data_IF_997884292920
#
_entry.id   IF_997884292920
#
_cell.length_a   1.000
_cell.length_b   1.000
_cell.length_c   1.000
_cell.angle_alpha   90.00
_cell.angle_beta   90.00
_cell.angle_gamma   90.00
#
_symmetry.space_group_name_H-M   'P 1'
#
loop_
_entity.id
_entity.type
_entity.pdbx_description
1 polymer ?
#
# COMPACT_ATOMS: atom_id res chain seq x y z
N UNK A 1 3.23 34.25 -16.57
CA UNK A 1 4.41 34.48 -15.76
C UNK A 1 4.26 33.16 -14.75
N UNK A 2 4.27 31.71 -14.67
CA UNK A 2 4.02 30.53 -13.95
C UNK A 2 4.60 30.84 -12.68
N UNK A 3 4.35 30.85 -11.54
CA UNK A 3 4.94 30.99 -10.52
C UNK A 3 6.22 29.81 -10.14
N UNK A 4 7.11 29.71 -10.03
CA UNK A 4 7.47 28.50 -9.91
C UNK A 4 7.07 27.42 -8.16
N UNK A 5 6.92 26.43 -8.87
CA UNK A 5 6.15 25.29 -7.69
C UNK A 5 7.00 25.79 -6.71
N UNK A 6 6.68 25.81 -5.76
CA UNK A 6 7.52 25.92 -4.63
C UNK A 6 7.54 24.43 -4.11
N UNK A 7 8.88 23.81 -3.82
CA UNK A 7 9.06 22.76 -3.20
C UNK A 7 8.70 22.59 -1.90
N UNK A 8 8.05 21.53 -1.54
CA UNK A 8 7.23 21.50 -0.59
C UNK A 8 8.59 21.55 0.88
N UNK A 9 8.11 21.44 1.79
CA UNK A 9 9.23 21.43 3.23
C UNK A 9 9.24 19.95 3.05
N UNK A 10 10.60 19.96 3.02
CA UNK A 10 11.75 18.55 3.58
C UNK A 10 10.52 17.31 3.63
N UNK A 11 9.91 16.92 2.26
CA UNK A 11 9.55 15.14 2.99
C UNK A 11 10.60 14.41 2.51
N UNK A 12 10.47 13.45 3.56
CA UNK A 12 10.75 11.51 3.25
C UNK A 12 10.04 10.97 3.02
N UNK A 13 10.33 10.15 1.87
CA UNK A 13 8.99 8.92 1.73
C UNK A 13 9.66 7.48 1.58
N UNK A 14 9.56 6.85 2.11
CA UNK A 14 9.25 5.42 2.05
C UNK A 14 8.21 4.68 1.01
N UNK A 15 8.89 4.35 0.11
CA UNK A 15 7.63 3.48 -1.23
C UNK A 15 7.88 2.30 -1.29
N UNK A 16 6.47 1.33 -0.91
CA UNK A 16 6.59 -0.07 -0.58
C UNK A 16 5.80 -0.64 -1.38
N UNK A 17 6.44 -1.62 -2.05
CA UNK A 17 5.95 -2.48 -3.21
C UNK A 17 6.03 -3.94 -2.90
N UNK A 18 5.23 -4.83 -2.81
CA UNK A 18 4.51 -6.05 -2.44
C UNK A 18 5.26 -6.66 -3.96
N UNK A 19 5.91 -7.90 -4.50
CA UNK A 19 6.38 -8.43 -5.73
C UNK A 19 6.00 -9.55 -5.70
N UNK A 20 5.57 -10.30 -6.07
CA UNK A 20 4.81 -11.52 -6.57
C UNK A 20 4.87 -12.21 -7.93
N UNK A 21 5.98 -12.57 -8.44
CA UNK A 21 6.35 -13.00 -9.81
C UNK A 21 6.55 -11.90 -11.04
N UNK A 22 6.92 -10.58 -10.88
CA UNK A 22 6.99 -9.52 -10.92
C UNK A 22 7.83 -9.33 -11.87
N UNK A 23 8.94 -10.34 -12.02
CA UNK A 23 10.35 -9.92 -12.81
C UNK A 23 10.02 -9.06 -14.07
N UNK A 24 9.43 -8.72 -14.89
CA UNK A 24 8.89 -8.08 -16.08
C UNK A 24 8.90 -6.46 -16.23
N UNK A 25 8.35 -5.99 -14.68
CA UNK A 25 7.58 -4.69 -14.57
C UNK A 25 8.54 -3.93 -13.32
N UNK A 26 9.41 -4.81 -12.26
CA UNK A 26 10.64 -4.27 -10.98
C UNK A 26 10.88 -2.82 -11.89
N UNK A 27 11.60 -3.77 -12.44
CA UNK A 27 12.45 -2.59 -13.60
C UNK A 27 12.40 -1.33 -14.09
N UNK A 28 11.39 -1.57 -14.74
CA UNK A 28 10.67 0.10 -15.16
C UNK A 28 10.09 0.63 -14.10
N UNK A 29 9.35 -0.24 -13.19
CA UNK A 29 8.82 0.63 -11.82
C UNK A 29 9.75 1.37 -11.00
N UNK A 30 11.27 0.88 -10.44
CA UNK A 30 11.87 1.46 -9.85
C UNK A 30 12.58 2.17 -10.82
N UNK A 31 12.58 2.69 -11.87
CA UNK A 31 13.19 3.71 -12.99
C UNK A 31 12.23 4.79 -12.88
N UNK A 32 11.06 4.31 -13.34
CA UNK A 32 10.16 5.87 -12.94
C UNK A 32 10.09 5.96 -11.65
N UNK A 33 10.35 5.66 -10.54
CA UNK A 33 10.05 5.91 -8.98
C UNK A 33 11.46 6.38 -8.75
N UNK A 34 12.54 6.15 -9.41
CA UNK A 34 13.66 6.97 -9.22
C UNK A 34 13.84 8.54 -9.92
N UNK A 35 12.64 8.58 -10.88
CA UNK A 35 12.79 9.78 -11.84
C UNK A 35 11.57 10.90 -10.78
N UNK A 36 11.11 10.00 -10.94
CA UNK A 36 9.48 11.11 -9.82
C UNK A 36 10.13 11.21 -8.25
N UNK A 37 10.65 10.59 -7.44
CA UNK A 37 10.75 10.55 -5.69
C UNK A 37 11.85 12.03 -5.68
N UNK A 38 12.86 12.08 -6.46
CA UNK A 38 13.56 13.53 -6.85
C UNK A 38 13.41 14.55 -6.60
N UNK A 39 11.81 14.63 -7.51
CA UNK A 39 11.19 16.16 -7.71
C UNK A 39 10.44 16.05 -6.26
N UNK A 40 10.32 15.21 -5.64
CA UNK A 40 8.27 15.54 -4.58
C UNK A 40 9.18 15.21 -2.79
N UNK A 41 10.60 14.93 -3.15
CA UNK A 41 11.31 14.47 -1.56
C UNK A 41 13.15 14.79 -1.87
N UNK A 42 13.46 15.07 -0.30
CA UNK A 42 14.67 15.45 -0.41
C UNK A 42 15.08 13.87 0.32
N UNK A 43 14.75 13.07 1.02
CA UNK A 43 14.85 11.74 1.33
C UNK A 43 14.00 10.78 0.76
N UNK A 44 14.35 9.65 0.06
CA UNK A 44 13.48 8.40 -0.16
C UNK A 44 14.60 7.11 -0.33
N UNK A 45 13.48 6.35 -0.14
CA UNK A 45 14.10 4.68 -0.52
C UNK A 45 12.83 4.27 -0.83
N UNK A 46 12.76 3.05 -1.88
CA UNK A 46 12.35 1.71 -2.23
C UNK A 46 12.47 0.54 -1.85
N UNK A 47 11.32 0.34 -1.27
CA UNK A 47 11.76 -1.01 -0.51
C UNK A 47 10.72 -2.23 -1.40
N UNK A 48 11.65 -3.26 -2.14
CA UNK A 48 10.92 -4.02 -2.94
C UNK A 48 10.56 -5.42 -1.70
N UNK A 49 9.25 -6.04 -1.61
CA UNK A 49 9.14 -6.96 -0.67
C UNK A 49 8.71 -8.21 -1.45
N UNK A 50 9.73 -9.17 -1.88
CA UNK A 50 9.88 -10.63 -2.38
C UNK A 50 8.59 -11.50 -1.49
N UNK A 51 7.20 -11.50 -1.88
CA UNK A 51 6.45 -11.98 -0.98
C UNK A 51 6.06 -13.85 -1.78
N UNK A 52 8.21 -14.50 -1.84
CA UNK A 52 8.05 -15.61 -1.98
C UNK A 52 7.47 -16.33 -3.69
N UNK A 53 8.06 -15.31 -4.51
CA UNK A 53 8.16 -15.10 -6.24
C UNK A 53 9.07 -16.81 -6.38
N UNK A 54 8.61 -17.32 -7.92
CA UNK A 54 9.26 -18.53 -8.52
C UNK A 54 9.56 -18.42 -9.96
N UNK A 55 9.50 -16.90 -9.79
CA UNK A 55 10.12 -16.34 -11.15
C UNK A 55 12.26 -15.82 -10.91
N UNK A 56 12.32 -15.10 -11.75
CA UNK A 56 13.79 -14.22 -11.38
C UNK A 56 13.78 -12.87 -10.69
N UNK A 57 12.13 -13.02 -10.04
CA UNK A 57 12.13 -11.45 -9.04
C UNK A 57 13.06 -11.40 -8.17
N UNK A 58 13.52 -12.07 -7.30
CA UNK A 58 14.75 -12.05 -6.30
C UNK A 58 15.90 -11.55 -6.85
N UNK A 59 16.38 -12.29 -7.60
CA UNK A 59 17.42 -11.98 -8.52
C UNK A 59 17.60 -10.44 -9.01
N UNK A 60 16.36 -9.77 -9.56
CA UNK A 60 16.00 -8.76 -10.09
C UNK A 60 16.40 -7.45 -9.04
N UNK A 61 15.78 -7.90 -7.65
CA UNK A 61 15.23 -7.02 -6.67
C UNK A 61 17.32 -7.32 -5.90
N UNK A 62 17.94 -8.00 -6.12
CA UNK A 62 19.00 -7.92 -5.55
C UNK A 62 19.58 -7.55 -5.95
N UNK A 63 20.37 -7.36 -7.40
CA UNK A 63 20.63 -6.63 -8.18
C UNK A 63 20.10 -4.99 -8.58
N UNK A 64 18.68 -4.72 -8.46
CA UNK A 64 19.01 -3.43 -7.72
C UNK A 64 19.09 -3.05 -6.88
N UNK A 65 19.02 -3.58 -6.31
CA UNK A 65 19.44 -3.00 -4.31
C UNK A 65 20.97 -3.20 -4.24
N UNK A 66 21.96 -3.79 -5.08
CA UNK A 66 23.24 -3.35 -5.15
C UNK A 66 23.71 -2.34 -6.07
N UNK A 67 22.78 -2.23 -6.75
CA UNK A 67 23.29 -1.05 -7.47
C UNK A 67 22.84 0.56 -7.07
N UNK A 68 22.04 0.60 -6.33
CA UNK A 68 20.89 1.75 -5.74
C UNK A 68 21.19 1.81 -4.37
N UNK A 69 21.87 2.85 -3.92
CA UNK A 69 21.58 3.06 -1.91
C UNK A 69 20.39 3.33 -1.61
N UNK A 70 19.12 3.49 -2.70
CA UNK A 70 17.83 4.35 -2.51
C UNK A 70 17.14 2.89 -2.39
N UNK A 71 17.33 1.84 -3.34
CA UNK A 71 16.53 0.80 -3.69
C UNK A 71 17.13 -0.72 -2.06
N UNK A 72 15.70 -0.92 -1.60
CA UNK A 72 16.11 -2.18 -0.78
C UNK A 72 15.29 -3.44 -0.99
N UNK A 73 15.49 -4.91 -1.15
CA UNK A 73 15.03 -5.58 -1.24
C UNK A 73 14.39 -6.36 0.10
N UNK A 74 13.66 -7.14 0.05
CA UNK A 74 13.13 -7.75 1.69
C UNK A 74 12.93 -9.35 0.91
N UNK A 75 13.61 -10.18 1.30
CA UNK A 75 13.00 -11.51 0.98
C UNK A 75 11.99 -12.38 2.05
N UNK A 76 10.79 -12.55 1.41
CA UNK A 76 10.12 -13.15 2.37
C UNK A 76 10.34 -15.09 2.36
N UNK A 77 10.57 -15.80 2.91
CA UNK A 77 10.77 -17.47 2.72
C UNK A 77 9.93 -18.23 2.09
N UNK A 78 8.20 -17.47 1.98
CA UNK A 78 6.77 -17.69 0.81
C UNK A 78 6.31 -17.37 0.73
N UNK A 79 5.19 -17.34 -0.18
CA UNK A 79 4.08 -16.27 -0.56
C UNK A 79 3.59 -16.42 1.19
N UNK A 80 2.99 -15.17 1.49
CA UNK A 80 2.20 -14.63 2.48
C UNK A 80 1.12 -14.08 2.32
N UNK A 81 1.04 -13.51 1.11
CA UNK A 81 -0.09 -12.59 0.55
C UNK A 81 0.23 -11.24 0.75
N UNK A 82 -0.09 -10.43 -0.15
CA UNK A 82 0.02 -9.03 -1.18
C UNK A 82 0.22 -8.35 1.02
N UNK A 83 -0.81 -8.63 1.37
CA UNK A 83 -1.34 -7.81 2.68
C UNK A 83 -0.07 -7.82 3.85
N UNK A 84 0.57 -8.89 4.05
CA UNK A 84 1.47 -9.43 4.61
C UNK A 84 2.81 -8.58 3.78
N UNK A 85 3.07 -8.66 3.02
CA UNK A 85 4.23 -8.45 2.33
C UNK A 85 4.30 -6.53 2.59
N UNK A 86 3.12 -6.05 2.48
CA UNK A 86 2.91 -4.56 2.69
C UNK A 86 3.46 -4.58 3.73
N UNK A 87 2.92 -5.00 5.25
CA UNK A 87 2.89 -4.89 6.44
C UNK A 87 4.45 -4.87 7.16
N UNK A 88 5.43 -6.29 5.98
CA UNK A 88 6.43 -6.28 6.24
C UNK A 88 7.49 -4.76 5.73
N UNK A 89 7.05 -4.16 4.55
CA UNK A 89 7.55 -2.91 4.00
C UNK A 89 7.18 -2.10 4.95
N UNK A 90 6.76 -1.98 5.00
CA UNK A 90 5.66 -0.98 6.34
C UNK A 90 6.73 -0.64 7.88
N UNK A 91 6.72 -2.01 7.89
CA UNK A 91 7.35 -1.98 9.39
C UNK A 91 8.86 -1.81 9.55
N UNK A 92 9.41 -1.85 7.79
CA UNK A 92 11.04 -1.91 7.29
C UNK A 92 11.27 -0.29 7.21
N UNK A 93 10.11 0.69 6.87
CA UNK A 93 10.07 1.94 6.42
C UNK A 93 10.41 2.89 7.14
N UNK A 94 11.85 3.73 6.93
CA UNK A 94 12.37 4.35 7.69
C UNK A 94 11.63 5.92 7.66
N UNK A 95 11.20 6.48 6.59
CA UNK A 95 10.64 7.82 6.61
C UNK A 95 9.67 8.50 6.84
N UNK A 96 9.03 9.84 6.54
CA UNK A 96 8.11 10.61 7.22
C UNK A 96 6.66 9.66 7.09
N UNK A 97 6.87 9.41 5.77
CA UNK A 97 5.84 9.14 5.01
C UNK A 97 5.72 7.46 4.56
N UNK A 98 4.50 6.88 4.11
CA UNK A 98 4.50 5.44 3.68
C UNK A 98 3.44 6.40 2.64
N UNK A 99 4.41 5.55 1.47
CA UNK A 99 3.73 5.52 0.00
C UNK A 99 3.56 3.73 -0.22
N UNK A 100 2.75 3.22 -0.72
CA UNK A 100 1.97 1.77 -0.89
C UNK A 100 1.82 1.84 -2.60
N UNK A 101 2.62 1.48 -3.62
CA UNK A 101 2.41 0.74 -5.08
C UNK A 101 2.26 -0.36 -5.35
N UNK A 102 1.67 -0.91 -6.21
CA UNK A 102 1.90 -2.40 -6.76
C UNK A 102 2.55 -2.37 -7.83
N UNK A 103 3.41 -3.71 -8.20
CA UNK A 103 4.58 -4.10 -8.81
C UNK A 103 4.24 -3.62 -10.56
N UNK A 104 2.85 -3.88 -11.01
CA UNK A 104 2.30 -4.07 -12.46
C UNK A 104 2.01 -2.64 -13.19
N UNK A 105 2.81 -1.81 -12.81
CA UNK A 105 2.73 -0.67 -13.57
C UNK A 105 0.75 0.21 -13.90
N UNK A 106 0.15 -0.32 -13.12
CA UNK A 106 -1.24 0.31 -13.40
C UNK A 106 -1.83 1.63 -12.68
N UNK A 107 -0.95 1.82 -11.43
CA UNK A 107 -0.93 3.19 -10.73
C UNK A 107 0.25 3.93 -11.70
N UNK A 108 0.76 4.70 -12.34
CA UNK A 108 1.63 5.75 -12.58
C UNK A 108 2.67 6.24 -11.57
N UNK A 109 3.60 6.14 -11.17
CA UNK A 109 4.04 6.88 -10.12
C UNK A 109 4.38 8.26 -10.44
N UNK A 110 3.98 9.05 -11.40
CA UNK A 110 4.05 10.21 -11.76
C UNK A 110 2.62 11.18 -11.01
N UNK A 111 1.83 10.28 -10.70
CA UNK A 111 0.21 10.54 -9.79
C UNK A 111 0.57 10.85 -8.09
N UNK A 112 1.84 10.52 -7.99
CA UNK A 112 2.78 10.84 -6.54
C UNK A 112 2.06 12.41 -5.90
N UNK A 113 2.37 12.95 -6.52
CA UNK A 113 2.32 14.09 -6.32
C UNK A 113 0.96 14.55 -6.05
N UNK A 114 -0.22 14.43 -6.71
CA UNK A 114 -1.56 14.58 -6.43
C UNK A 114 -2.02 13.78 -4.99
N UNK A 115 -1.46 12.74 -4.28
CA UNK A 115 -1.86 12.32 -3.22
C UNK A 115 -1.37 12.95 -2.14
N UNK A 116 0.27 13.51 -2.59
CA UNK A 116 0.36 14.48 -1.06
C UNK A 116 -0.27 15.48 -1.16
N UNK A 117 -0.27 16.47 -2.31
CA UNK A 117 -1.06 17.42 -2.42
C UNK A 117 -2.36 17.05 -1.74
N UNK A 118 -2.86 15.96 -1.95
CA UNK A 118 -4.31 15.77 -0.89
C UNK A 118 -3.91 15.48 0.65
N UNK A 119 -3.01 14.54 0.86
CA UNK A 119 -2.05 14.65 2.11
C UNK A 119 -2.49 16.31 2.58
N UNK A 120 -2.08 16.91 2.32
CA UNK A 120 -0.96 18.28 2.94
C UNK A 120 -2.89 19.06 3.38
N UNK A 121 -4.14 18.58 2.90
CA UNK A 121 -5.16 18.91 2.88
C UNK A 121 -5.42 18.58 4.48
N UNK A 122 -4.62 17.89 5.41
CA UNK A 122 -4.94 17.57 6.83
C UNK A 122 -5.27 15.74 6.88
N UNK A 123 -5.67 15.42 5.89
CA UNK A 123 -5.40 14.03 5.75
C UNK A 123 -4.85 13.05 6.59
N UNK A 124 -4.57 12.19 7.36
CA UNK A 124 -3.49 11.10 7.56
C UNK A 124 -3.25 10.21 6.38
N UNK A 125 -4.28 9.24 5.95
CA UNK A 125 -4.15 8.22 4.81
C UNK A 125 -5.22 8.83 3.20
N UNK A 126 -4.31 8.92 2.30
CA UNK A 126 -4.88 9.22 0.61
C UNK A 126 -4.82 8.01 -0.40
N UNK A 127 -5.87 7.47 -0.87
CA UNK A 127 -6.20 6.97 -1.75
C UNK A 127 -6.25 7.17 -3.16
N UNK A 128 -5.00 7.33 -4.04
CA UNK A 128 -5.69 7.06 -5.43
C UNK A 128 -6.46 6.14 -6.13
N UNK A 129 -7.65 6.40 -6.12
CA UNK A 129 -8.62 5.70 -6.94
C UNK A 129 -8.83 6.38 -8.66
N UNK A 130 -8.89 5.17 -9.08
CA UNK A 130 -9.16 5.36 -11.28
C UNK A 130 -9.89 6.06 -11.26
N UNK A 131 -9.91 7.29 -11.78
CA UNK A 131 -11.01 8.16 -12.72
C UNK A 131 -12.71 7.68 -13.38
N UNK A 132 -12.46 6.02 -13.66
CA UNK A 132 -13.74 5.54 -14.17
C UNK A 132 -13.97 4.11 -13.46
N UNK A 133 -15.32 4.16 -13.04
CA UNK A 133 -16.04 3.08 -12.43
C UNK A 133 -15.67 2.22 -13.81
N UNK A 134 -14.67 1.52 -13.16
CA UNK A 134 -14.36 0.25 -14.00
C UNK A 134 -15.12 -1.08 -13.34
N UNK A 135 -16.27 -1.32 -13.91
CA UNK A 135 -17.24 -2.27 -13.76
C UNK A 135 -16.80 -3.80 -14.20
N UNK A 136 -15.72 -3.99 -13.41
CA UNK A 136 -14.88 -5.12 -13.34
C UNK A 136 -15.39 -6.10 -11.98
N UNK A 137 -15.58 -7.79 -12.28
CA UNK A 137 -15.46 -8.74 -11.34
C UNK A 137 -15.08 -8.52 -10.19
N UNK A 138 -13.83 -8.38 -10.64
CA UNK A 138 -12.55 -7.91 -9.58
C UNK A 138 -12.79 -6.75 -8.43
N UNK A 139 -13.63 -5.97 -8.69
CA UNK A 139 -13.88 -5.06 -7.12
C UNK A 139 -15.22 -5.84 -6.37
N UNK A 140 -16.12 -6.73 -6.95
CA UNK A 140 -17.05 -7.62 -6.40
C UNK A 140 -16.20 -8.10 -4.94
N UNK A 141 -14.95 -9.15 -5.21
CA UNK A 141 -14.80 -9.86 -4.81
C UNK A 141 -13.48 -9.39 -3.04
N UNK A 142 -13.54 -7.90 -3.22
CA UNK A 142 -13.01 -7.61 -1.66
C UNK A 142 -13.78 -7.57 -0.67
N UNK A 143 -13.58 -8.54 0.41
CA UNK A 143 -14.72 -9.57 0.83
C UNK A 143 -15.68 -8.22 1.59
N UNK A 144 -17.22 -8.90 1.50
CA UNK A 144 -18.11 -7.80 2.17
C UNK A 144 -18.30 -7.66 3.63
N UNK A 145 -16.96 -8.38 4.34
CA UNK A 145 -16.73 -8.16 5.31
C UNK A 145 -15.24 -6.47 5.70
N UNK A 146 -14.66 -6.98 5.05
CA UNK A 146 -13.91 -5.20 4.67
C UNK A 146 -14.18 -4.27 4.57
N UNK A 147 -14.93 -4.46 3.25
CA UNK A 147 -15.88 -3.29 2.84
C UNK A 147 -16.99 -2.72 3.98
N UNK A 148 -18.09 -3.65 4.47
CA UNK A 148 -18.32 -3.39 5.24
C UNK A 148 -17.86 -2.84 6.94
N UNK A 149 -16.57 -3.39 7.33
CA UNK A 149 -15.93 -2.52 8.28
C UNK A 149 -15.08 -1.20 8.20
N UNK A 150 -14.99 -0.98 6.95
CA UNK A 150 -14.35 0.70 6.82
C UNK A 150 -15.62 1.15 6.31
N UNK A 151 -16.78 0.63 5.77
CA UNK A 151 -17.74 1.97 5.67
C UNK A 151 -18.08 2.23 7.21
N UNK A 152 -18.23 1.06 8.33
CA UNK A 152 -18.36 1.87 9.48
C UNK A 152 -17.10 2.98 10.04
N UNK A 153 -16.04 2.86 9.76
CA UNK A 153 -14.95 3.37 10.46
C UNK A 153 -14.75 4.72 9.72
N UNK A 154 -14.91 4.22 8.27
CA UNK A 154 -14.28 5.63 7.36
C UNK A 154 -15.24 6.15 6.40
N UNK A 155 -16.54 6.03 6.90
CA UNK A 155 -17.62 6.71 5.89
C UNK A 155 -17.67 5.53 4.61
N UNK A 156 -18.94 6.08 4.05
CA UNK A 156 -19.14 5.14 2.38
C UNK A 156 -18.32 5.72 1.42
N UNK A 157 -17.89 7.20 1.54
CA UNK A 157 -17.66 7.07 0.44
C UNK A 157 -15.81 6.89 0.10
N UNK A 158 -15.28 7.50 1.25
CA UNK A 158 -13.94 6.21 1.22
C UNK A 158 -13.65 5.43 0.85
N UNK A 159 -14.40 4.55 1.65
CA UNK A 159 -14.32 3.05 1.25
C UNK A 159 -14.99 2.32 -0.05
N UNK A 160 -15.13 3.39 -1.10
CA UNK A 160 -15.27 3.10 -2.23
C UNK A 160 -13.86 3.13 -2.93
N UNK A 161 -13.02 4.04 -2.55
CA UNK A 161 -11.89 4.80 -3.05
C UNK A 161 -10.45 3.74 -2.60
N UNK A 162 -10.77 2.56 -1.84
CA UNK A 162 -9.36 1.95 -1.09
C UNK A 162 -9.12 1.12 -2.88
N UNK A 163 -7.91 1.57 -2.25
CA UNK A 163 -6.85 1.28 -3.50
C UNK A 163 -5.16 0.88 -3.00
N UNK A 164 -4.36 -0.02 -3.57
CA UNK A 164 -3.13 -0.58 -3.44
C UNK A 164 -2.15 0.75 -3.33
N UNK A 165 -2.57 1.83 -4.59
CA UNK A 165 -2.35 3.08 -4.40
C UNK A 165 -2.44 4.44 -3.45
N UNK A 166 -1.86 4.30 -2.04
CA UNK A 166 -1.83 4.96 -1.02
C UNK A 166 -0.93 5.79 -0.45
N UNK A 167 -0.81 6.89 0.34
CA UNK A 167 0.16 7.67 1.20
C UNK A 167 -0.69 7.50 2.19
N UNK A 168 0.28 7.60 3.46
CA UNK A 168 0.31 7.99 4.69
C UNK A 168 1.01 8.27 5.84
N UNK A 169 1.11 8.66 6.74
CA UNK A 169 2.34 8.85 7.68
C UNK A 169 2.44 7.50 8.40
N UNK A 170 4.01 7.90 8.67
CA UNK A 170 4.73 6.32 8.94
C UNK A 170 4.13 6.15 10.38
N UNK A 171 3.96 7.13 11.13
CA UNK A 171 3.71 7.03 12.67
C UNK A 171 2.21 6.06 12.69
N UNK A 172 1.31 5.64 11.77
CA UNK A 172 -0.05 5.10 12.17
C UNK A 172 0.23 3.61 12.59
N UNK A 173 1.56 3.52 11.94
CA UNK A 173 2.04 1.68 11.90
C UNK A 173 2.16 1.44 13.60
N UNK A 174 1.94 2.65 14.38
CA UNK A 174 2.27 2.44 15.76
C UNK A 174 0.96 1.76 16.58
N UNK A 175 -0.13 1.99 16.21
CA UNK A 175 -1.35 1.34 16.35
C UNK A 175 -1.50 -0.32 16.07
N UNK A 176 -0.55 -0.57 15.02
CA UNK A 176 -0.79 -1.99 14.72
C UNK A 176 0.72 -3.01 14.80
N UNK A 177 1.78 -1.80 16.05
CA UNK A 177 3.39 -2.08 15.82
C UNK A 177 3.21 -3.86 16.13
N UNK A 178 2.26 -4.60 17.38
CA UNK A 178 2.08 -5.52 17.90
C UNK A 178 1.30 -6.91 17.00
N UNK A 179 0.97 -6.05 15.93
CA UNK A 179 -0.43 -6.79 14.90
C UNK A 179 0.65 -8.10 14.89
N UNK A 180 0.16 -9.52 15.12
CA UNK A 180 1.02 -10.83 14.92
C UNK A 180 0.09 -11.91 14.60
N UNK A 181 -1.52 -11.75 14.01
CA UNK A 181 -2.28 -12.15 13.38
C UNK A 181 -1.47 -12.45 11.81
N UNK A 182 -1.84 -13.87 10.89
CA UNK A 182 -0.94 -13.94 9.62
C UNK A 182 -2.37 -13.32 8.55
N UNK A 183 -3.59 -13.22 9.39
CA UNK A 183 -4.61 -12.17 8.47
C UNK A 183 -4.84 -10.67 8.50
N UNK A 184 -3.71 -9.95 7.55
CA UNK A 184 -3.68 -8.68 7.40
C UNK A 184 -4.54 -8.04 6.74
N UNK A 185 -5.15 -6.88 7.05
CA UNK A 185 -5.75 -6.21 5.54
C UNK A 185 -5.13 -4.70 6.22
N UNK A 186 -4.07 -3.89 5.50
CA UNK A 186 -3.64 -2.70 5.68
C UNK A 186 -4.35 -1.85 5.42
N UNK A 187 -5.76 -1.72 5.47
CA UNK A 187 -7.05 -0.53 5.38
C UNK A 187 -7.39 -1.02 6.53
N UNK A 188 -7.57 -2.18 7.14
CA UNK A 188 -8.63 -2.15 8.56
C UNK A 188 -6.98 -1.90 9.48
N UNK A 189 -6.20 -2.02 9.64
CA UNK A 189 -5.46 -1.40 10.45
C UNK A 189 -4.99 -0.12 10.66
N UNK A 190 -4.94 0.54 9.14
CA UNK A 190 -5.04 2.05 9.25
C UNK A 190 -6.01 2.44 9.76
N UNK A 191 -7.55 2.03 10.16
CA UNK A 191 -8.38 2.60 10.58
C UNK A 191 -8.65 2.65 11.86
N UNK A 192 -7.62 1.60 12.80
CA UNK A 192 -7.32 1.97 14.25
C UNK A 192 -6.34 2.77 14.31
N UNK A 193 -5.54 3.55 13.87
CA UNK A 193 -4.68 4.80 13.95
C UNK A 193 -5.51 6.16 14.10
N UNK A 194 -6.06 5.74 13.03
CA UNK A 194 -7.12 7.61 12.54
C UNK A 194 -8.39 7.12 11.91
N UNK A 195 -9.21 8.48 11.63
CA UNK A 195 -10.12 8.44 10.84
C UNK A 195 -10.26 9.79 9.83
N UNK A 196 -9.20 10.31 9.52
CA UNK A 196 -8.60 11.46 8.37
C UNK A 196 -7.98 10.65 6.88
N UNK A 197 -9.55 9.89 6.71
CA UNK A 197 -8.85 9.44 5.26
C UNK A 197 -9.37 10.23 4.11
N UNK A 198 -8.60 10.18 3.24
CA UNK A 198 -9.22 10.96 2.09
C UNK A 198 -8.68 10.70 0.56
N UNK A 199 -9.30 10.86 -0.30
CA UNK A 199 -9.09 10.04 -1.60
C UNK A 199 -8.92 11.04 -2.71
N UNK A 200 -8.36 10.66 -4.07
CA UNK A 200 -7.83 11.65 -5.04
C UNK A 200 -7.93 10.72 -6.12
N UNK A 201 -8.52 11.22 -7.22
CA UNK A 201 -8.76 10.41 -8.60
C UNK A 201 -7.71 10.48 -9.67
N UNK A 202 -6.89 9.34 -9.60
CA UNK A 202 -5.68 9.15 -10.53
C UNK A 202 -5.84 8.45 -12.12
N UNK A 203 -4.76 8.58 -12.73
CA UNK A 203 -4.53 7.62 -13.75
C UNK A 203 -4.45 6.32 -13.39
N UNK A 204 -5.33 5.61 -14.81
CA UNK A 204 -5.13 3.84 -14.15
C UNK A 204 -4.61 3.52 -15.57
N UNK A 205 -3.75 2.57 -15.42
CA UNK A 205 -3.26 2.08 -17.16
C UNK A 205 -3.23 0.84 -16.76
N UNK A 206 -3.61 0.09 -18.00
CA UNK A 206 -4.08 -1.29 -18.36
C UNK A 206 -2.59 -1.91 -18.40
N UNK A 207 -2.34 -3.03 -17.16
CA UNK A 207 -1.23 -3.93 -17.48
C UNK A 207 -0.27 -3.68 -18.31
N UNK A 208 0.90 -3.84 -18.06
CA UNK A 208 1.88 -3.77 -19.17
C UNK A 208 1.65 -5.36 -19.83
N UNK A 209 2.30 -6.52 -18.40
CA UNK A 209 2.44 -7.68 -18.79
C UNK A 209 1.72 -8.73 -17.47
N UNK A 210 1.78 -9.59 -17.57
CA UNK A 210 1.78 -10.98 -16.78
C UNK A 210 -0.33 -11.02 -16.93
N UNK A 211 -0.49 -12.49 -16.38
CA UNK A 211 -1.66 -13.13 -15.81
C UNK A 211 -2.01 -12.67 -14.27
N UNK A 212 -3.29 -12.35 -14.84
CA UNK A 212 -3.76 -12.02 -12.87
C UNK A 212 -3.53 -13.47 -12.05
N UNK A 213 -2.59 -13.32 -10.87
CA UNK A 213 -2.57 -14.32 -10.13
C UNK A 213 -3.58 -14.44 -9.29
N UNK A 214 -4.49 -13.76 -9.11
CA UNK A 214 -6.21 -14.16 -8.42
C UNK A 214 -6.73 -15.47 -9.28
N UNK A 215 -6.61 -16.42 -8.65
CA UNK A 215 -7.52 -17.58 -9.22
C UNK A 215 -8.40 -17.52 -8.39
N UNK A 216 -10.04 -18.62 -8.57
CA UNK A 216 -11.20 -18.42 -8.22
C UNK A 216 -10.91 -19.28 -7.00
N UNK A 217 -9.84 -20.53 -7.01
CA UNK A 217 -9.65 -21.13 -5.78
C UNK A 217 -8.95 -20.34 -4.31
N UNK A 218 -8.42 -19.25 -4.57
CA UNK A 218 -7.57 -18.40 -3.46
C UNK A 218 -9.07 -17.60 -2.69
N UNK A 219 -9.90 -17.13 -3.64
CA UNK A 219 -10.61 -16.29 -3.59
C UNK A 219 -11.95 -17.50 -1.79
N UNK A 220 -12.22 -18.39 -2.42
CA UNK A 220 -12.85 -19.34 -1.83
C UNK A 220 -12.33 -19.47 -0.20
N UNK A 221 -10.99 -19.79 -0.19
CA UNK A 221 -10.52 -19.76 0.84
C UNK A 221 -9.86 -19.36 1.62
N UNK A 222 -10.32 -17.86 1.60
CA UNK A 222 -10.31 -16.58 2.20
C UNK A 222 -11.56 -16.74 2.80
N UNK A 223 -12.68 -16.61 1.99
CA UNK A 223 -14.21 -16.82 2.44
C UNK A 223 -14.55 -17.72 3.21
N UNK A 224 -14.07 -18.66 3.65
CA UNK A 224 -14.27 -19.95 4.61
C UNK A 224 -13.58 -19.84 6.23
N UNK A 225 -12.44 -18.96 6.03
CA UNK A 225 -11.48 -18.87 7.29
C UNK A 225 -12.27 -17.78 8.32
N UNK A 226 -13.16 -16.46 7.22
CA UNK A 226 -13.79 -15.91 8.24
C UNK A 226 -15.04 -16.43 8.65
N UNK A 227 -15.47 -17.52 8.72
CA UNK A 227 -17.20 -17.58 9.39
C UNK A 227 -16.69 -18.69 10.34
N UNK A 228 -15.28 -18.75 10.76
CA UNK A 228 -15.36 -20.19 11.78
C UNK A 228 -14.62 -19.64 12.61
N UNK A 229 -14.81 -18.57 13.51
CA UNK A 229 -13.77 -17.68 14.65
C UNK A 229 -15.02 -17.22 15.44
N UNK A 230 -15.20 -17.25 16.67
CA UNK A 230 -16.45 -16.58 17.29
C UNK A 230 -15.42 -15.41 18.10
N UNK A 231 -16.08 -13.98 17.53
CA UNK A 231 -15.78 -12.90 18.23
C UNK A 231 -15.34 -12.90 19.87
N UNK A 232 -14.67 -13.58 20.48
CA UNK A 232 -14.99 -13.27 21.55
C UNK A 232 -14.11 -11.77 22.32
N UNK A 233 -15.61 -11.21 23.06
CA UNK A 233 -15.93 -9.88 23.65
C UNK A 233 -15.05 -9.35 24.75
N UNK A 234 -13.30 -10.00 24.79
CA UNK A 234 -12.36 -9.36 25.79
C UNK A 234 -11.75 -8.50 25.16
N UNK A 235 -12.09 -7.76 24.15
CA UNK A 235 -11.11 -6.51 23.64
C UNK A 235 -11.47 -5.15 24.06
N UNK A 236 -12.64 -5.13 24.81
CA UNK A 236 -12.91 -3.17 25.22
C UNK A 236 -12.86 -2.72 26.23
N UNK A 237 -11.84 -3.43 26.69
CA UNK A 237 -11.11 -2.66 27.89
C UNK A 237 -9.49 -2.37 28.29
N UNK A 238 -9.03 -1.43 27.63
CA UNK A 238 -7.48 -0.77 27.63
C UNK A 238 -7.09 0.38 27.13
N UNK A 239 -8.04 0.96 26.58
CA UNK A 239 -7.77 2.34 25.30
C UNK A 239 -7.93 3.44 27.19
N UNK A 240 -6.59 3.76 27.38
CA UNK A 240 -7.34 4.68 28.59
C UNK A 240 -6.22 5.18 29.40
N UNK A 241 -4.99 4.98 28.59
CA UNK A 241 -3.69 5.90 29.07
C UNK A 241 -2.50 6.02 28.01
N UNK A 242 -2.93 6.60 27.17
CA UNK A 242 -1.63 6.71 26.24
C UNK A 242 -1.30 8.44 25.30
N UNK A 243 -1.98 9.59 25.89
CA UNK A 243 -1.96 10.80 25.71
C UNK A 243 -2.19 11.73 26.81
N UNK A 244 -0.34 12.27 26.93
CA UNK A 244 -0.41 13.44 27.30
C UNK A 244 1.15 14.07 26.64
#
# INVERSE_FOLDING_TARGET
MESPLQVPDRRSISVVTPVYNGEASIVELCRRLSEVLPQIATQYEIILVNDGSQDRSWEVISELSSHSATVRGLNLMRNYGQHNALLCGIRAAKYELVLTIDDDLQHPPEEIPQLLARLDEGFDVVYGAPKTEQNGLMRALASHITRLALRAAVGSDVAKNVSAFRVFRTQLREAFANYQSPFVSIDVLLTWATTRFGATTVVFQPRHSGSSNYTFTKLVRHGRIFSSTPVSSHAACKLGHCFR
#
